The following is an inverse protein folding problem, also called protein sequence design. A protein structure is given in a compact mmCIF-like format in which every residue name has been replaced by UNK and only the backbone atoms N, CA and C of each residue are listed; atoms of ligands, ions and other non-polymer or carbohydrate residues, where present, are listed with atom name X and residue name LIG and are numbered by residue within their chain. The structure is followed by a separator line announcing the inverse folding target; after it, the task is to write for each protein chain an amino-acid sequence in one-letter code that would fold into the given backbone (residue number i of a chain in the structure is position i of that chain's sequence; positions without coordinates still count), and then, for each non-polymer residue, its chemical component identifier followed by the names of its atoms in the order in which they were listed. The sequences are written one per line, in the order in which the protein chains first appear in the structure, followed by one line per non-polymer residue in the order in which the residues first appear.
data_IF_157857191095
#
_entry.id   IF_157857191095
#
_cell.length_a   1.000
_cell.length_b   1.000
_cell.length_c   1.000
_cell.angle_alpha   90.00
_cell.angle_beta   90.00
_cell.angle_gamma   90.00
#
_symmetry.space_group_name_H-M   'P 1'
#
loop_
_entity.id
_entity.type
_entity.pdbx_description
1 polymer ?
#
# COMPACT_ATOMS: atom_id res chain seq x y z
N UNK A 1 -7.90 4.99 -12.02
CA UNK A 1 -7.10 4.05 -11.74
C UNK A 1 -7.09 2.68 -12.11
N UNK A 2 -8.76 1.96 -12.04
CA UNK A 2 -8.74 0.72 -12.72
C UNK A 2 -8.57 0.62 -14.07
N UNK A 3 -8.76 1.67 -14.60
CA UNK A 3 -9.28 1.45 -15.99
C UNK A 3 -7.33 1.45 -16.69
N UNK A 4 -6.69 2.41 -16.10
CA UNK A 4 -5.01 1.82 -16.30
C UNK A 4 -4.39 0.34 -16.12
N UNK A 5 -4.48 -0.63 -14.62
CA UNK A 5 -4.19 -1.40 -14.73
C UNK A 5 -5.21 -2.61 -15.47
N UNK A 6 -5.88 -2.39 -15.92
CA UNK A 6 -7.06 -3.19 -16.55
C UNK A 6 -6.20 -2.93 -18.25
N UNK A 7 -5.32 -2.02 -18.64
CA UNK A 7 -5.40 -1.57 -19.83
C UNK A 7 -6.08 -0.30 -21.06
N UNK A 8 -7.56 -0.80 -20.30
CA UNK A 8 -8.07 0.53 -21.10
C UNK A 8 -8.06 1.66 -21.59
N UNK A 9 -6.61 2.01 -20.48
CA UNK A 9 -6.28 3.50 -20.52
C UNK A 9 -4.67 2.70 -20.68
N UNK A 10 -3.64 3.34 -21.85
CA UNK A 10 -2.62 3.25 -21.61
C UNK A 10 -1.52 4.51 -22.26
N UNK A 11 -2.01 5.86 -22.33
CA UNK A 11 -1.34 6.70 -22.58
C UNK A 11 -1.68 7.93 -21.76
N UNK A 12 -1.04 8.73 -20.70
CA UNK A 12 -1.28 9.21 -20.23
C UNK A 12 -2.02 10.98 -20.65
N UNK A 13 -2.03 10.71 -21.69
CA UNK A 13 -2.71 11.82 -22.53
C UNK A 13 -4.36 11.81 -22.29
N UNK A 14 -4.75 10.48 -21.97
CA UNK A 14 -5.76 9.89 -22.12
C UNK A 14 -6.52 10.33 -20.60
N UNK A 15 -5.47 11.09 -19.80
CA UNK A 15 -6.36 11.72 -18.26
C UNK A 15 -5.31 12.65 -18.32
N UNK A 16 -5.13 13.38 -19.37
CA UNK A 16 -4.58 14.98 -19.29
C UNK A 16 -3.65 15.09 -18.85
N UNK A 17 -2.69 14.26 -19.44
CA UNK A 17 -0.91 14.43 -18.77
C UNK A 17 -0.11 14.70 -20.35
N UNK A 18 0.88 14.17 -20.05
CA UNK A 18 1.59 14.28 -21.50
C UNK A 18 1.48 13.52 -22.71
N UNK A 19 1.44 13.22 -23.70
CA UNK A 19 1.66 12.14 -25.07
C UNK A 19 2.41 11.14 -24.37
N UNK A 20 2.38 10.35 -23.71
CA UNK A 20 3.56 9.34 -23.25
C UNK A 20 3.05 8.20 -22.53
N UNK A 21 3.27 6.75 -22.83
CA UNK A 21 3.08 5.65 -22.71
C UNK A 21 2.71 5.83 -21.21
N UNK A 22 1.61 4.85 -20.29
CA UNK A 22 2.10 4.62 -18.79
C UNK A 22 2.58 3.02 -18.92
N UNK A 23 3.55 3.13 -17.83
CA UNK A 23 4.09 1.97 -17.35
C UNK A 23 3.79 1.45 -16.26
N UNK A 24 3.24 0.35 -16.02
CA UNK A 24 2.10 -0.03 -15.04
C UNK A 24 3.55 -1.03 -14.51
N UNK A 25 3.23 -0.88 -13.24
CA UNK A 25 4.28 -2.04 -12.47
C UNK A 25 3.58 -2.88 -11.98
N UNK A 26 3.62 -4.34 -11.40
CA UNK A 26 2.85 -5.10 -10.40
C UNK A 26 3.89 -6.00 -9.24
N UNK A 27 3.08 -6.40 -8.37
CA UNK A 27 4.49 -7.73 -7.60
C UNK A 27 3.21 -8.61 -7.64
N UNK A 28 4.03 -10.16 -7.38
CA UNK A 28 3.42 -11.13 -7.76
C UNK A 28 2.12 -11.10 -6.74
N UNK A 29 1.57 -12.18 -7.32
CA UNK A 29 0.13 -12.83 -7.03
C UNK A 29 -0.17 -12.89 -5.21
N UNK A 30 0.89 -13.21 -4.64
CA UNK A 30 0.80 -13.60 -3.18
C UNK A 30 1.36 -12.38 -2.39
N UNK A 31 1.89 -11.14 -2.83
CA UNK A 31 2.41 -10.44 -1.76
C UNK A 31 0.83 -9.56 -1.15
N UNK A 32 1.30 -9.27 -0.08
CA UNK A 32 0.16 -8.88 0.56
C UNK A 32 -0.13 -7.05 0.09
N UNK A 33 0.26 -6.84 -0.93
CA UNK A 33 0.32 -5.41 -1.39
C UNK A 33 -0.36 -5.50 -3.01
N UNK A 34 0.02 -6.76 -3.81
CA UNK A 34 -0.99 -7.15 -4.73
C UNK A 34 -2.34 -7.72 -4.45
N UNK A 35 -3.00 -8.53 -3.16
CA UNK A 35 -3.70 -8.81 -2.70
C UNK A 35 -4.61 -7.46 -2.62
N UNK A 36 -4.02 -6.44 -2.08
CA UNK A 36 -4.70 -5.19 -1.56
C UNK A 36 -5.34 -4.32 -2.45
N UNK A 37 -4.32 -4.17 -3.73
CA UNK A 37 -4.42 -3.81 -4.70
C UNK A 37 -5.76 -4.40 -5.48
N UNK A 38 -5.97 -6.33 -6.00
CA UNK A 38 -7.04 -6.59 -6.50
C UNK A 38 -8.29 -6.62 -5.53
N UNK A 39 -8.27 -6.82 -4.11
CA UNK A 39 -9.27 -6.63 -3.25
C UNK A 39 -10.09 -5.18 -3.32
N UNK A 40 -8.84 -4.58 -2.85
CA UNK A 40 -9.49 -2.60 -2.40
C UNK A 40 -9.83 -1.88 -3.78
N UNK A 41 -8.89 -2.00 -5.08
CA UNK A 41 -8.95 -0.96 -6.26
C UNK A 41 -9.81 -2.09 -7.48
N UNK A 42 -9.01 -3.14 -7.36
CA UNK A 42 -9.96 -3.54 -8.70
C UNK A 42 -11.01 -4.33 -8.75
N UNK A 43 -11.44 -4.73 -7.23
CA UNK A 43 -12.53 -4.80 -6.41
C UNK A 43 -13.18 -6.25 -7.49
N UNK A 44 -12.53 -6.94 -8.12
CA UNK A 44 -12.95 -8.51 -8.82
C UNK A 44 -12.63 -8.31 -10.30
N UNK A 45 -12.19 -7.15 -11.06
CA UNK A 45 -11.65 -6.47 -12.32
C UNK A 45 -10.39 -7.41 -12.60
N UNK A 46 -10.46 -8.24 -13.52
CA UNK A 46 -9.23 -8.22 -14.12
C UNK A 46 -8.25 -7.61 -14.57
N UNK A 47 -6.64 -7.88 -13.63
CA UNK A 47 -5.76 -6.98 -14.03
C UNK A 47 -4.97 -7.46 -15.46
N UNK A 48 -4.55 -6.49 -16.36
CA UNK A 48 -4.17 -6.75 -17.19
C UNK A 48 -2.85 -7.82 -16.94
N UNK A 49 -1.92 -8.02 -18.12
CA UNK A 49 -0.14 -8.77 -18.10
C UNK A 49 0.50 -7.34 -18.01
N UNK A 50 1.25 -6.75 -16.99
CA UNK A 50 1.98 -5.82 -17.31
C UNK A 50 3.07 -6.90 -16.09
N UNK A 51 4.95 -5.93 -16.48
CA UNK A 51 5.89 -6.21 -16.22
C UNK A 51 5.39 -6.34 -14.37
N UNK A 52 6.02 -7.94 -13.96
CA UNK A 52 5.66 -8.69 -12.78
C UNK A 52 7.09 -7.96 -11.98
N UNK A 53 7.46 -7.25 -11.21
CA UNK A 53 8.56 -7.20 -10.49
C UNK A 53 8.44 -8.06 -9.52
N UNK A 54 9.17 -9.49 -9.76
CA UNK A 54 9.33 -10.40 -8.48
C UNK A 54 10.67 -10.36 -7.41
N UNK A 55 11.02 -8.70 -7.23
CA UNK A 55 11.86 -8.60 -5.88
C UNK A 55 10.68 -8.93 -4.61
N UNK A 56 11.72 -9.12 -3.47
CA UNK A 56 11.19 -10.09 -2.48
C UNK A 56 10.14 -9.24 -1.30
N UNK A 57 10.78 -7.35 -2.04
CA UNK A 57 9.71 -6.16 -1.60
C UNK A 57 9.00 -5.43 -2.10
N UNK A 58 8.76 -4.52 -1.75
CA UNK A 58 8.51 -3.54 -2.41
C UNK A 58 9.48 -2.54 -3.41
N UNK A 59 10.93 -2.79 -3.08
CA UNK A 59 11.89 -2.32 -3.64
C UNK A 59 11.59 -2.06 -5.18
N UNK A 60 11.97 -3.26 -5.72
CA UNK A 60 11.92 -3.78 -7.33
C UNK A 60 11.16 -2.64 -7.85
N UNK A 61 9.43 -2.40 -7.45
CA UNK A 61 8.11 -1.47 -8.75
C UNK A 61 9.32 -0.10 -8.27
N UNK A 62 9.33 0.24 -6.59
CA UNK A 62 9.36 1.57 -6.26
C UNK A 62 11.13 2.04 -7.18
N UNK A 63 11.95 1.11 -7.47
CA UNK A 63 13.36 1.35 -8.27
C UNK A 63 12.98 1.58 -9.41
N UNK A 64 12.18 0.77 -10.24
CA UNK A 64 11.96 1.48 -11.60
C UNK A 64 10.54 2.26 -11.62
N UNK A 65 9.69 3.05 -10.78
CA UNK A 65 9.53 4.46 -10.86
C UNK A 65 10.08 5.36 -10.17
N UNK A 66 11.10 5.10 -9.61
CA UNK A 66 12.11 6.32 -9.45
C UNK A 66 13.13 6.57 -10.29
N UNK A 67 13.44 5.94 -11.40
CA UNK A 67 14.09 5.91 -12.79
C UNK A 67 13.37 6.40 -14.63
N UNK A 68 11.75 6.37 -13.78
CA UNK A 68 10.93 6.33 -14.90
C UNK A 68 9.88 7.22 -15.13
N UNK A 69 9.90 8.45 -15.42
CA UNK A 69 8.78 9.65 -15.47
C UNK A 69 7.45 8.96 -15.83
N UNK A 70 7.25 8.07 -16.73
CA UNK A 70 5.94 7.72 -17.05
C UNK A 70 5.55 6.12 -16.51
N UNK A 71 6.09 6.08 -15.34
CA UNK A 71 5.69 4.54 -14.68
C UNK A 71 5.20 4.91 -13.39
N UNK A 72 4.47 4.20 -12.88
CA UNK A 72 3.35 3.97 -12.09
C UNK A 72 3.59 2.28 -11.48
N UNK A 73 3.38 2.13 -10.07
CA UNK A 73 3.13 1.19 -9.11
C UNK A 73 2.31 1.61 -8.43
N UNK A 74 1.29 0.66 -7.47
CA UNK A 74 0.90 1.03 -6.33
C UNK A 74 1.55 0.28 -5.12
N UNK A 75 1.26 0.69 -3.57
CA UNK A 75 2.11 0.54 -2.81
C UNK A 75 1.00 1.07 -1.66
N UNK A 76 1.63 -0.28 0.09
CA UNK A 76 0.91 0.68 0.88
C UNK A 76 1.76 1.88 1.71
N UNK A 77 0.99 2.93 2.28
CA UNK A 77 1.88 3.88 2.30
C UNK A 77 2.86 3.73 3.21
N UNK A 78 2.89 3.21 4.23
CA UNK A 78 3.86 3.09 4.94
C UNK A 78 5.80 2.43 4.39
N UNK A 79 5.58 1.63 2.88
CA UNK A 79 6.79 1.36 2.27
C UNK A 79 7.65 2.45 1.92
N UNK A 80 6.40 3.63 1.45
CA UNK A 80 7.39 4.61 0.65
C UNK A 80 7.90 5.77 2.17
N UNK A 81 7.07 5.71 2.72
CA UNK A 81 6.98 7.01 3.85
C UNK A 81 8.03 6.55 4.60
N UNK A 82 8.38 5.14 4.89
CA UNK A 82 9.23 5.10 6.30
C UNK A 82 9.97 3.78 5.97
N UNK A 83 9.91 3.26 5.15
CA UNK A 83 11.13 1.69 4.50
C UNK A 83 11.68 2.35 3.64
N UNK A 84 11.14 3.45 2.42
CA UNK A 84 12.20 3.39 1.38
C UNK A 84 12.59 4.69 1.28
N UNK A 85 11.92 5.87 1.62
CA UNK A 85 12.33 7.53 2.42
C UNK A 85 12.76 8.21 0.97
N UNK A 86 12.43 8.06 0.04
CA UNK A 86 12.83 8.67 -1.29
C UNK A 86 11.78 9.93 -1.91
N UNK A 87 12.31 11.01 -2.22
CA UNK A 87 11.25 12.26 -2.47
C UNK A 87 11.39 11.86 -4.31
N UNK A 88 12.38 11.00 -5.03
CA UNK A 88 11.89 10.99 -6.65
C UNK A 88 10.33 10.66 -6.76
N UNK A 89 9.86 9.52 -5.47
CA UNK A 89 8.75 9.09 -6.38
C UNK A 89 7.48 9.76 -5.18
N UNK A 90 6.28 10.42 -6.26
CA UNK A 90 5.33 10.65 -5.90
C UNK A 90 4.32 10.07 -5.28
N UNK A 91 3.13 10.53 -4.49
CA UNK A 91 1.69 9.94 -4.26
C UNK A 91 1.14 10.36 -5.59
N UNK A 92 -0.31 9.93 -5.65
CA UNK A 92 -1.43 10.50 -6.62
C UNK A 92 -2.18 10.09 -5.41
N UNK A 93 -3.12 11.45 -5.52
CA UNK A 93 -4.04 11.46 -5.44
C UNK A 93 -5.76 10.64 -5.74
N UNK A 94 -6.48 10.08 -4.79
CA UNK A 94 -7.32 9.07 -5.73
C UNK A 94 -8.91 9.92 -5.49
N UNK A 95 -9.32 10.20 -6.47
CA UNK A 95 -10.83 10.55 -6.31
C UNK A 95 -10.66 12.30 -5.20
N UNK A 96 -9.21 13.04 -5.44
CA UNK A 96 -9.54 14.03 -5.04
C UNK A 96 -8.90 14.24 -3.57
N UNK A 97 -8.71 12.97 -2.95
CA UNK A 97 -8.24 12.86 -1.52
C UNK A 97 -6.10 12.26 -2.09
N UNK A 98 -5.30 13.04 -0.95
CA UNK A 98 -4.39 13.04 -0.89
C UNK A 98 -3.82 11.46 -0.07
N UNK A 99 -3.26 10.75 -0.43
CA UNK A 99 -2.84 9.76 0.74
C UNK A 99 -2.19 10.66 1.99
N UNK A 100 -2.31 10.81 3.19
CA UNK A 100 -1.78 11.23 4.19
C UNK A 100 -2.14 10.51 5.43
N UNK A 101 -1.61 10.78 6.61
CA UNK A 101 -1.69 10.45 8.09
C UNK A 101 -3.13 11.01 8.36
N UNK A 102 -3.51 12.04 7.82
CA UNK A 102 -5.19 12.44 8.57
C UNK A 102 -5.83 11.87 7.51
N UNK A 103 -5.73 11.78 6.47
CA UNK A 103 -6.77 11.19 5.23
C UNK A 103 -6.97 9.58 5.39
N UNK A 104 -5.82 8.65 5.72
CA UNK A 104 -6.19 7.70 6.13
C UNK A 104 -6.63 7.32 7.78
N UNK A 105 -6.19 8.26 8.86
CA UNK A 105 -6.64 7.95 10.07
C UNK A 105 -8.24 8.11 9.76
N UNK A 106 -8.84 9.30 9.13
CA UNK A 106 -10.03 9.52 9.10
C UNK A 106 -10.78 9.00 8.24
N UNK A 107 -10.27 8.21 7.71
CA UNK A 107 -10.58 6.65 6.30
C UNK A 107 -11.05 7.75 5.00
N UNK A 108 -11.00 9.04 4.94
CA UNK A 108 -11.54 9.71 3.48
C UNK A 108 -10.67 9.32 2.84
N UNK A 109 -9.52 8.88 2.37
CA UNK A 109 -8.52 8.33 1.31
C UNK A 109 -9.65 6.94 1.30
N UNK A 110 -9.65 6.80 -0.46
CA UNK A 110 -10.78 5.89 -0.61
C UNK A 110 -9.90 4.10 -0.15
N UNK A 111 -8.79 4.00 -0.10
CA UNK A 111 -8.32 2.83 0.13
C UNK A 111 -7.37 2.94 1.33
N UNK A 112 -8.11 2.77 2.48
CA UNK A 112 -7.76 1.69 3.41
C UNK A 112 -7.89 0.43 4.00
N UNK A 113 -6.94 0.25 4.67
CA UNK A 113 -7.17 -1.28 5.41
C UNK A 113 -6.78 -1.40 7.01
N UNK A 114 -7.56 -2.25 7.67
CA UNK A 114 -7.13 -2.35 8.94
C UNK A 114 -6.32 -4.06 8.80
N UNK A 115 -5.59 -3.69 9.87
CA UNK A 115 -3.82 -4.47 10.51
C UNK A 115 -4.81 -5.36 11.43
N UNK A 116 -5.06 -6.66 11.43
CA UNK A 116 -5.52 -7.41 12.86
C UNK A 116 -4.74 -8.20 13.19
N UNK A 117 -4.02 -8.22 14.49
CA UNK A 117 -3.19 -9.61 15.16
C UNK A 117 -4.24 -10.40 14.84
N UNK A 118 -3.70 -11.73 14.86
CA UNK A 118 -4.18 -12.96 15.21
C UNK A 118 -3.42 -13.79 16.22
N UNK A 119 -4.32 -14.58 17.29
CA UNK A 119 -3.80 -15.22 18.43
C UNK A 119 -4.55 -16.10 18.29
N UNK A 120 -4.36 -17.42 18.74
CA UNK A 120 -5.07 -18.65 18.81
C UNK A 120 -5.96 -18.57 20.13
N UNK A 121 -7.47 -18.73 20.33
CA UNK A 121 -8.03 -18.79 21.61
C UNK A 121 -7.59 -19.69 22.89
N UNK A 122 -6.69 -21.01 22.41
CA UNK A 122 -6.42 -21.40 23.44
C UNK A 122 -4.69 -21.28 23.96
N UNK A 123 -4.22 -19.55 23.69
CA UNK A 123 -3.02 -19.29 23.38
C UNK A 123 -2.66 -19.33 25.20
N UNK A 124 -1.60 -19.82 25.65
CA UNK A 124 -0.95 -19.54 26.70
C UNK A 124 -0.49 -18.01 27.24
N UNK A 125 -1.16 -17.52 28.68
CA UNK A 125 -0.91 -16.23 28.78
C UNK A 125 0.57 -15.96 28.69
N UNK A 126 0.99 -16.95 29.46
CA UNK A 126 2.80 -16.68 30.09
C UNK A 126 3.26 -16.60 28.85
N UNK A 127 3.17 -17.39 27.29
CA UNK A 127 3.56 -17.05 26.29
C UNK A 127 4.17 -15.78 25.78
N UNK A 128 5.28 -15.88 25.49
CA UNK A 128 5.97 -14.84 24.65
C UNK A 128 4.27 -13.92 23.91
N UNK A 129 4.40 -14.61 23.02
CA UNK A 129 3.41 -14.39 21.97
C UNK A 129 1.95 -13.64 22.39
N UNK A 130 0.98 -14.09 23.49
CA UNK A 130 0.49 -13.74 24.22
C UNK A 130 0.81 -11.91 24.92
N UNK A 131 2.02 -12.11 25.42
CA UNK A 131 2.32 -11.04 26.35
C UNK A 131 2.77 -9.51 24.85
N UNK A 132 3.40 -9.83 23.83
CA UNK A 132 3.09 -9.49 22.76
C UNK A 132 1.91 -8.89 22.27
N UNK A 133 0.89 -9.30 21.69
CA UNK A 133 -1.06 -9.50 21.80
C UNK A 133 -0.87 -8.55 22.70
N UNK A 134 -0.87 -8.32 24.28
CA UNK A 134 -1.50 -7.54 25.04
C UNK A 134 -0.61 -6.76 25.31
N UNK A 135 0.71 -6.31 24.92
CA UNK A 135 1.88 -4.90 24.49
C UNK A 135 0.94 -4.34 23.43
N UNK A 136 0.71 -4.67 22.56
CA UNK A 136 -0.33 -4.26 21.49
C UNK A 136 -1.50 -3.31 22.05
N UNK A 137 -2.12 -3.84 22.72
CA UNK A 137 -3.29 -3.12 23.14
C UNK A 137 -2.71 -1.82 24.49
N UNK A 138 -1.62 -1.23 24.78
CA UNK A 138 -1.32 -0.60 25.64
C UNK A 138 -1.01 0.87 25.24
N UNK A 139 -0.83 1.99 25.84
CA UNK A 139 -0.74 3.01 25.13
C UNK A 139 1.26 3.15 24.71
N UNK A 140 1.61 2.28 25.31
CA UNK A 140 3.46 2.12 24.92
C UNK A 140 3.58 0.98 23.41
N UNK A 141 2.68 0.40 23.28
CA UNK A 141 2.21 -0.61 22.20
C UNK A 141 2.13 0.49 20.97
N UNK A 142 0.94 1.37 21.36
CA UNK A 142 0.42 2.26 19.75
C UNK A 142 1.16 3.29 19.60
N UNK A 143 2.38 3.18 20.83
CA UNK A 143 3.29 4.52 20.81
C UNK A 143 4.24 3.55 19.43
N UNK A 144 4.86 2.24 19.94
CA UNK A 144 5.16 2.09 18.89
C UNK A 144 4.71 1.71 17.34
N UNK A 145 3.19 1.78 17.53
CA UNK A 145 2.76 1.53 16.25
C UNK A 145 2.83 2.76 15.50
N UNK A 146 2.40 3.60 16.05
CA UNK A 146 2.78 5.30 15.58
C UNK A 146 4.07 5.41 14.62
N UNK A 147 5.12 4.89 15.39
CA UNK A 147 6.80 5.44 15.43
C UNK A 147 6.66 3.76 14.29
N UNK A 148 6.20 2.94 13.87
CA UNK A 148 6.36 2.25 12.75
C UNK A 148 5.30 3.08 11.77
N UNK A 149 4.81 3.98 11.74
CA UNK A 149 4.26 4.47 10.90
C UNK A 149 2.77 4.03 10.15
N UNK A 150 2.51 2.78 10.98
CA UNK A 150 0.45 2.85 11.05
C UNK A 150 -0.53 3.76 11.79
N UNK A 151 -1.52 3.64 11.68
CA UNK A 151 -2.22 4.39 12.79
C UNK A 151 -2.51 3.80 13.82
N UNK A 152 -2.84 3.91 14.92
CA UNK A 152 -3.29 3.63 16.18
C UNK A 152 -4.51 3.55 16.28
N UNK A 153 -4.48 2.59 17.39
CA UNK A 153 -5.93 2.61 17.84
C UNK A 153 -6.35 3.85 18.95
N UNK A 154 -7.61 4.48 18.97
CA UNK A 154 -8.01 5.17 19.59
C UNK A 154 -8.53 4.30 21.11
N UNK A 155 -8.27 4.80 22.29
CA UNK A 155 -8.70 4.33 23.62
C UNK A 155 -9.04 5.66 23.96
#
# INVERSE_FOLDING_TARGET
MQDIYTGKISNWKEVGGNDAPIKPYMRNRNSGSQEKMEKLVMKGLSMNEFPVDIEISMAGPFDKVSSDENAICYTVYYYKEYMIKTSRVKHIAVDGVYPDKATIKSKSYPYTTEVFKSIRTDQEKQSMAYKIYELMNTPAGQDVVKESGYVPLQF
#
